data_IF_443785701923
#
_entry.id   IF_443785701923
#
_cell.length_a   1.000
_cell.length_b   1.000
_cell.length_c   1.000
_cell.angle_alpha   90.00
_cell.angle_beta   90.00
_cell.angle_gamma   90.00
#
_symmetry.space_group_name_H-M   'P 1'
#
loop_
_entity.id
_entity.type
_entity.pdbx_description
1 polymer ?
#
# COMPACT_ATOMS: atom_id res chain seq x y z
N UNK A 1 -13.58 -22.36 2.52
CA UNK A 1 -14.03 -21.05 1.73
C UNK A 1 -12.28 -20.41 1.58
N UNK A 2 -11.90 -20.97 0.42
CA UNK A 2 -10.60 -20.30 0.09
C UNK A 2 -10.91 -18.60 -0.20
N UNK A 3 -10.69 -17.79 1.24
CA UNK A 3 -10.64 -16.36 0.85
C UNK A 3 -9.49 -15.94 -0.19
N UNK A 4 -10.06 -15.85 -1.92
CA UNK A 4 -9.11 -15.16 -2.68
C UNK A 4 -8.29 -14.55 -2.11
N UNK A 5 -6.80 -14.24 -2.16
CA UNK A 5 -5.80 -13.47 -2.06
C UNK A 5 -5.80 -12.55 -3.20
N UNK A 6 -7.32 -12.21 -3.88
CA UNK A 6 -6.97 -10.82 -4.71
C UNK A 6 -7.04 -9.83 -4.11
N UNK A 7 -7.90 -9.58 -3.01
CA UNK A 7 -7.95 -8.46 -2.08
C UNK A 7 -7.42 -8.11 -0.81
N UNK A 8 -5.85 -8.83 -0.78
CA UNK A 8 -5.34 -8.86 0.85
C UNK A 8 -5.04 -7.39 0.95
N UNK A 9 -4.77 -6.27 0.14
CA UNK A 9 -4.62 -5.15 0.65
C UNK A 9 -5.82 -3.74 -0.09
N UNK A 10 -5.63 -2.56 0.66
CA UNK A 10 -6.67 -1.49 -0.16
C UNK A 10 -5.45 -0.65 -0.96
N UNK A 11 -6.10 -0.41 -1.62
CA UNK A 11 -4.84 0.67 -2.88
C UNK A 11 -5.67 1.86 -3.08
N UNK A 12 -5.10 2.84 -3.23
CA UNK A 12 -5.48 4.23 -3.85
C UNK A 12 -7.01 4.37 -3.64
N UNK A 13 -7.51 5.15 -4.37
CA UNK A 13 -9.53 5.34 -3.90
C UNK A 13 -9.65 4.79 -2.53
N UNK A 14 -9.32 3.49 -2.55
CA UNK A 14 -9.87 2.10 -1.67
C UNK A 14 -9.74 2.52 -0.06
N UNK A 15 -8.42 3.28 0.20
CA UNK A 15 -7.93 3.53 1.79
C UNK A 15 -9.05 4.80 1.89
N UNK A 16 -10.10 5.19 2.72
CA UNK A 16 -10.80 5.66 3.54
C UNK A 16 -10.34 6.61 4.47
N UNK A 17 -9.47 6.80 5.15
CA UNK A 17 -9.37 6.92 6.90
C UNK A 17 -8.36 8.58 5.77
N UNK A 18 -8.66 9.29 6.93
CA UNK A 18 -8.26 11.00 6.31
C UNK A 18 -6.59 10.87 6.78
N UNK A 19 -6.09 10.22 7.71
CA UNK A 19 -4.52 9.64 7.60
C UNK A 19 -3.86 8.62 7.44
N UNK A 20 -2.50 8.50 7.19
CA UNK A 20 -1.84 7.62 6.82
C UNK A 20 -0.56 7.99 7.34
N UNK A 21 0.23 7.08 7.67
CA UNK A 21 1.50 6.39 8.13
C UNK A 21 1.86 6.24 6.53
N UNK A 22 2.80 7.16 5.60
CA UNK A 22 3.73 6.59 4.55
C UNK A 22 5.16 6.66 4.66
N UNK A 23 5.00 5.10 4.11
CA UNK A 23 6.55 4.50 4.05
C UNK A 23 7.19 4.27 2.40
N UNK A 24 8.19 4.39 2.31
CA UNK A 24 8.65 4.31 0.89
C UNK A 24 9.94 4.38 0.52
N UNK A 25 10.70 3.86 -0.59
CA UNK A 25 12.27 4.25 -0.67
C UNK A 25 12.51 5.56 -1.30
N UNK A 26 11.26 6.34 -1.87
CA UNK A 26 11.29 7.30 -2.47
C UNK A 26 10.46 8.66 -1.75
N UNK A 27 10.27 8.27 -0.32
CA UNK A 27 9.27 9.44 0.52
C UNK A 27 9.62 9.19 1.41
N UNK A 28 9.47 10.58 2.52
CA UNK A 28 9.70 11.18 3.84
C UNK A 28 9.02 10.42 4.58
N UNK A 29 9.22 9.29 5.44
CA UNK A 29 8.41 8.85 6.27
C UNK A 29 7.83 9.49 6.99
N UNK A 30 6.58 9.56 7.13
CA UNK A 30 5.67 10.53 8.23
C UNK A 30 4.03 10.29 8.21
N UNK A 31 3.24 10.70 9.37
CA UNK A 31 1.84 10.99 8.66
C UNK A 31 1.69 12.14 7.69
N UNK A 32 0.55 11.48 7.10
CA UNK A 32 0.28 12.52 6.12
C UNK A 32 -1.33 12.24 5.84
N UNK A 33 -1.90 13.25 5.11
CA UNK A 33 -3.64 13.29 5.23
C UNK A 33 -3.03 12.03 3.37
N UNK A 34 -4.48 11.29 3.52
CA UNK A 34 -4.50 10.33 2.50
C UNK A 34 -4.29 10.95 0.80
N UNK A 35 -4.85 12.33 1.04
CA UNK A 35 -5.05 13.09 -0.20
C UNK A 35 -3.64 13.35 -0.48
N UNK A 36 -2.29 13.52 0.43
CA UNK A 36 -1.45 14.15 0.08
C UNK A 36 -0.21 12.52 -0.51
N UNK A 37 -0.86 11.53 0.60
CA UNK A 37 -0.21 10.20 0.42
C UNK A 37 -0.86 10.09 -1.49
N UNK A 38 -1.58 10.00 -1.34
CA UNK A 38 -1.98 9.67 -2.99
C UNK A 38 -1.37 10.68 -3.76
N UNK A 39 -1.60 11.97 -3.88
CA UNK A 39 -0.50 12.85 -4.35
C UNK A 39 0.89 12.18 -5.19
N UNK A 40 1.49 11.89 -3.79
CA UNK A 40 3.04 11.59 -4.18
C UNK A 40 2.88 9.96 -5.02
N UNK A 41 2.14 8.97 -4.63
CA UNK A 41 1.84 7.96 -5.46
C UNK A 41 1.82 8.02 -6.55
N UNK A 42 0.72 8.94 -7.19
CA UNK A 42 0.53 9.51 -8.47
C UNK A 42 1.83 10.39 -9.22
N UNK A 43 2.32 10.90 -8.37
CA UNK A 43 3.89 11.89 -9.16
C UNK A 43 4.85 10.82 -9.17
N UNK A 44 5.20 9.62 -8.67
CA UNK A 44 5.95 8.83 -9.04
C UNK A 44 4.82 7.55 -9.79
N UNK A 45 4.50 7.13 -10.11
CA UNK A 45 3.76 6.72 -11.06
C UNK A 45 3.99 5.51 -10.01
N UNK A 46 3.00 5.16 -8.82
CA UNK A 46 3.07 4.20 -8.26
C UNK A 46 1.86 3.79 -7.00
N UNK A 47 1.98 2.82 -6.71
CA UNK A 47 0.34 2.87 -6.40
C UNK A 47 0.68 2.57 -4.61
N UNK A 48 -0.38 3.91 -4.42
CA UNK A 48 -0.80 3.59 -2.36
C UNK A 48 -1.25 2.35 -1.81
N UNK A 49 -0.40 1.88 -1.54
CA UNK A 49 -0.64 0.58 -0.35
C UNK A 49 -1.20 0.58 0.76
N UNK A 50 -1.82 -0.09 1.36
CA UNK A 50 -2.20 -0.30 2.84
C UNK A 50 -1.57 -1.55 3.12
N UNK A 51 -0.80 -1.52 3.84
CA UNK A 51 0.06 -2.83 4.15
C UNK A 51 -0.23 -2.93 5.67
N UNK A 52 -0.67 -2.04 6.64
CA UNK A 52 -1.29 -2.58 7.91
C UNK A 52 -2.26 -1.35 8.22
N UNK A 53 -3.43 -2.14 8.23
CA UNK A 53 -5.04 -1.56 8.18
C UNK A 53 -4.84 -1.54 9.94
N UNK A 54 -4.67 -1.98 10.89
CA UNK A 54 -4.88 -2.57 12.08
C UNK A 54 -3.91 -1.00 13.13
N UNK A 55 -2.89 -0.26 12.05
CA UNK A 55 -2.29 0.49 12.94
C UNK A 55 -3.11 1.49 12.85
N UNK A 56 -2.79 2.46 13.75
CA UNK A 56 -3.26 4.13 14.21
C UNK A 56 -2.34 4.87 14.36
N UNK A 57 -1.97 5.99 13.22
CA UNK A 57 -2.59 5.80 11.82
C UNK A 57 -2.27 4.17 11.03
N UNK A 58 -3.43 3.94 9.91
CA UNK A 58 -2.88 3.05 9.14
C UNK A 58 -1.52 3.61 8.17
N UNK A 59 -0.94 1.81 8.12
CA UNK A 59 0.46 2.02 7.04
C UNK A 59 0.11 1.79 5.95
N UNK A 60 0.65 2.71 5.11
CA UNK A 60 0.43 2.88 3.79
C UNK A 60 1.76 3.12 3.33
N UNK A 61 2.33 2.16 2.34
CA UNK A 61 3.74 2.12 1.44
C UNK A 61 3.40 2.80 0.22
N UNK A 62 3.80 3.50 -0.62
CA UNK A 62 4.27 3.26 -2.31
C UNK A 62 5.22 2.84 -2.83
N UNK A 63 4.19 1.88 -3.61
CA UNK A 63 4.61 0.68 -4.60
C UNK A 63 3.84 0.65 -5.91
N UNK A 64 4.93 -0.25 -6.78
CA UNK A 64 4.27 -1.29 -7.59
C UNK A 64 3.14 -2.34 -6.63
N UNK A 65 2.08 -2.01 -7.06
CA UNK A 65 1.45 -2.70 -6.63
C UNK A 65 1.61 -4.26 -7.24
N UNK A 66 0.85 -4.50 -8.74
CA UNK A 66 1.30 -5.35 -9.74
C UNK A 66 2.88 -6.61 -9.37
N UNK A 67 3.48 -5.73 -9.33
CA UNK A 67 4.85 -6.02 -9.09
C UNK A 67 5.65 -6.93 -7.88
N UNK A 68 5.06 -6.04 -6.44
CA UNK A 68 4.62 -6.29 -5.41
C UNK A 68 4.19 -7.57 -5.18
N UNK A 69 2.50 -8.26 -5.85
CA UNK A 69 2.00 -9.10 -5.84
C UNK A 69 2.39 -10.35 -6.63
N UNK A 70 2.90 -10.07 -7.72
CA UNK A 70 3.93 -10.82 -8.19
C UNK A 70 5.05 -11.76 -7.62
N UNK A 71 5.60 -10.92 -6.72
CA UNK A 71 7.42 -11.56 -5.71
C UNK A 71 6.17 -12.06 -4.84
N UNK A 72 5.16 -11.36 -4.15
CA UNK A 72 4.76 -12.34 -3.18
C UNK A 72 4.64 -13.71 -3.50
N UNK A 73 3.62 -14.00 -4.77
CA UNK A 73 3.09 -15.28 -5.24
C UNK A 73 4.61 -16.14 -5.96
N UNK A 74 5.28 -15.41 -6.08
CA UNK A 74 6.61 -16.58 -6.39
C UNK A 74 7.23 -17.07 -5.16
N UNK A 75 7.77 -16.17 -4.19
CA UNK A 75 8.54 -16.87 -2.39
C UNK A 75 7.43 -17.60 -2.21
N UNK A 76 5.97 -17.63 -2.49
CA UNK A 76 5.02 -18.36 -1.95
C UNK A 76 5.00 -19.89 -2.83
N UNK A 77 5.79 -20.10 -3.95
CA UNK A 77 5.76 -20.96 -4.72
C UNK A 77 7.28 -21.83 -4.69
N UNK A 78 7.96 -20.74 -4.73
CA UNK A 78 9.11 -21.13 -4.07
C UNK A 78 9.53 -22.23 -2.81
N UNK A 79 8.49 -22.14 -1.62
CA UNK A 79 8.78 -22.50 -0.33
C UNK A 79 7.94 -23.66 -0.18
#
# INVERSE_FOLDING_TARGET
MRKDSKDQHRINERIRVPEVRLVGDNVTEGIYSTREALKIAEEQELDLVEIAPTAKPPVCRIIDYKKFVYQQKKKLKEQ
#
